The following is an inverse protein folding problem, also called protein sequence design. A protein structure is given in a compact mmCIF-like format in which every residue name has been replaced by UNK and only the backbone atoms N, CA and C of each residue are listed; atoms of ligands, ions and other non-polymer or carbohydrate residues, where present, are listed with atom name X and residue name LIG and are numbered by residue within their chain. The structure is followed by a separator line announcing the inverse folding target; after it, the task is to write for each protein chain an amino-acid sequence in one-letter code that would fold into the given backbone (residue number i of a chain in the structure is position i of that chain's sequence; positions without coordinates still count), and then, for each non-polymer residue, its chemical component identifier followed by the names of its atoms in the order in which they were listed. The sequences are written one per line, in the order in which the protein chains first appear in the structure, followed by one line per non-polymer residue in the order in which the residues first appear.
data_IF_848205657168
#
_entry.id   IF_848205657168
#
_cell.length_a   1.000
_cell.length_b   1.000
_cell.length_c   1.000
_cell.angle_alpha   90.00
_cell.angle_beta   90.00
_cell.angle_gamma   90.00
#
_symmetry.space_group_name_H-M   'P 1'
#
loop_
_entity.id
_entity.type
_entity.pdbx_description
1 polymer ?
#
# COMPACT_ATOMS: atom_id res chain seq x y z
N UNK A 1 33.85 39.04 16.84
CA UNK A 1 32.63 38.10 17.39
C UNK A 1 31.74 37.92 16.35
N UNK A 2 31.70 37.00 15.92
CA UNK A 2 30.44 36.50 14.54
C UNK A 2 29.10 36.67 15.07
N UNK A 3 28.14 37.03 14.52
CA UNK A 3 26.87 37.70 15.33
C UNK A 3 25.77 36.28 15.79
N UNK A 4 25.56 35.85 16.64
CA UNK A 4 24.36 35.31 16.80
C UNK A 4 23.50 35.08 16.12
N UNK A 5 22.77 35.78 15.66
CA UNK A 5 21.46 35.95 14.41
C UNK A 5 21.92 34.95 13.31
N UNK A 6 23.14 35.30 13.14
CA UNK A 6 23.29 33.77 12.15
C UNK A 6 23.29 32.17 12.16
N UNK A 7 23.62 31.85 13.54
CA UNK A 7 23.49 30.63 13.93
C UNK A 7 21.72 30.11 14.14
N UNK A 8 21.26 30.91 14.81
CA UNK A 8 19.92 30.28 14.47
C UNK A 8 19.31 30.66 13.36
N UNK A 9 19.61 31.24 13.16
CA UNK A 9 19.07 31.39 11.51
C UNK A 9 19.22 29.87 10.93
N UNK A 10 20.84 29.89 11.07
CA UNK A 10 21.45 28.19 9.95
C UNK A 10 20.56 26.57 10.67
N UNK A 11 20.36 26.95 11.71
CA UNK A 11 19.60 26.07 12.56
C UNK A 11 18.16 26.10 12.63
N UNK A 12 17.53 26.86 12.37
CA UNK A 12 16.21 27.17 11.61
C UNK A 12 16.05 26.26 10.25
N UNK A 13 17.11 27.32 9.01
CA UNK A 13 17.07 26.33 8.17
C UNK A 13 16.93 24.96 8.21
N UNK A 14 17.71 24.30 8.73
CA UNK A 14 18.33 22.98 8.72
C UNK A 14 17.43 22.13 9.25
N UNK A 15 17.10 23.25 10.55
CA UNK A 15 15.10 22.44 10.69
C UNK A 15 14.29 21.83 9.85
N UNK A 16 13.84 23.21 9.02
CA UNK A 16 13.32 23.44 7.61
C UNK A 16 13.51 22.54 6.96
N UNK A 17 14.80 22.48 6.55
CA UNK A 17 14.86 21.40 5.20
C UNK A 17 15.50 19.99 5.81
N UNK A 18 15.08 19.68 6.98
CA UNK A 18 14.78 18.82 7.43
C UNK A 18 13.20 18.01 7.24
N UNK A 19 12.65 19.05 7.56
CA UNK A 19 11.08 19.37 7.35
C UNK A 19 10.90 19.02 5.46
N UNK A 20 11.15 19.39 4.92
CA UNK A 20 11.17 19.57 3.66
C UNK A 20 11.89 18.87 2.92
N UNK A 21 12.14 17.34 3.52
CA UNK A 21 12.25 16.41 2.55
C UNK A 21 11.31 16.13 1.45
N UNK A 22 11.91 15.72 0.33
CA UNK A 22 10.71 15.27 -0.87
C UNK A 22 10.12 13.76 -0.01
N UNK A 23 8.63 13.88 -0.79
CA UNK A 23 8.00 12.82 0.11
C UNK A 23 8.16 11.22 -0.81
N UNK A 24 8.68 10.42 0.06
CA UNK A 24 9.42 9.28 -0.96
C UNK A 24 8.32 8.57 -1.96
N UNK A 25 8.42 8.11 -3.23
CA UNK A 25 7.67 8.03 -3.99
C UNK A 25 6.86 7.10 -4.11
N UNK A 26 6.78 5.70 -3.09
CA UNK A 26 5.83 5.16 -2.26
C UNK A 26 4.85 5.65 -1.67
N UNK A 27 4.95 6.87 -1.54
CA UNK A 27 3.80 7.71 -0.41
C UNK A 27 2.33 7.78 -2.19
N UNK A 28 3.05 7.93 -3.22
CA UNK A 28 2.41 8.47 -4.25
C UNK A 28 1.84 7.08 -5.22
N UNK A 29 2.39 5.73 -4.79
CA UNK A 29 2.01 4.72 -5.55
C UNK A 29 0.32 4.57 -5.35
N UNK A 30 -0.38 4.72 -6.17
CA UNK A 30 -1.65 4.52 -6.48
C UNK A 30 -2.16 3.00 -6.49
N UNK A 31 -3.27 2.42 -6.01
CA UNK A 31 -3.85 1.28 -6.12
C UNK A 31 -3.26 0.57 -7.45
N UNK A 32 -3.74 1.96 -8.69
CA UNK A 32 -3.41 1.28 -10.25
C UNK A 32 -2.05 0.94 -10.27
N UNK A 33 -1.00 1.46 -9.86
CA UNK A 33 0.35 0.98 -10.10
C UNK A 33 0.87 -0.06 -9.44
N UNK A 34 0.04 -0.69 -8.30
CA UNK A 34 -0.09 -1.78 -7.98
C UNK A 34 -0.74 -2.96 -8.80
N UNK A 35 -1.86 -2.84 -9.16
CA UNK A 35 -2.73 -3.44 -10.51
C UNK A 35 -1.79 -4.13 -11.65
N UNK A 36 -0.91 -2.97 -11.40
CA UNK A 36 -0.13 -2.66 -13.19
C UNK A 36 1.30 -4.02 -12.35
N UNK A 37 1.47 -3.65 -11.73
CA UNK A 37 2.76 -4.54 -11.27
C UNK A 37 2.41 -5.86 -11.36
N UNK A 38 0.98 -6.26 -10.60
CA UNK A 38 0.49 -7.38 -10.28
C UNK A 38 0.45 -8.14 -11.53
N UNK A 39 0.10 -7.56 -12.22
CA UNK A 39 -0.36 -7.94 -13.71
C UNK A 39 1.18 -8.51 -14.62
N UNK A 40 2.05 -7.73 -14.38
CA UNK A 40 3.36 -8.01 -14.98
C UNK A 40 3.85 -9.18 -14.47
N UNK A 41 3.38 -9.20 -13.08
CA UNK A 41 4.38 -10.10 -12.21
C UNK A 41 3.61 -12.20 -12.34
N UNK A 42 2.19 -12.15 -12.70
CA UNK A 42 1.35 -13.12 -12.81
C UNK A 42 1.75 -13.81 -13.79
N UNK A 43 2.16 -15.00 -13.78
CA UNK A 43 3.13 -15.27 -14.93
C UNK A 43 4.05 -15.12 -15.36
N UNK A 44 5.11 -14.64 -14.60
CA UNK A 44 5.88 -14.04 -15.36
C UNK A 44 7.19 -14.88 -15.32
N UNK A 45 8.35 -14.97 -15.71
CA UNK A 45 10.01 -16.21 -15.92
C UNK A 45 10.07 -15.74 -14.03
N UNK A 46 10.05 -14.32 -13.40
CA UNK A 46 10.40 -13.97 -12.48
C UNK A 46 9.46 -14.61 -11.44
N UNK A 47 8.20 -14.75 -11.32
CA UNK A 47 7.20 -15.40 -10.40
C UNK A 47 7.83 -16.91 -10.12
N UNK A 48 8.10 -17.49 -11.33
CA UNK A 48 8.48 -18.57 -11.66
C UNK A 48 9.85 -19.25 -11.08
N UNK A 49 10.70 -18.05 -11.03
CA UNK A 49 12.12 -18.00 -10.11
C UNK A 49 12.05 -18.08 -9.09
N UNK A 50 10.88 -16.68 -8.32
CA UNK A 50 10.68 -16.51 -7.14
C UNK A 50 10.05 -18.40 -6.36
N UNK A 51 8.97 -18.82 -7.12
CA UNK A 51 8.70 -19.91 -6.46
C UNK A 51 9.55 -20.79 -6.33
N UNK A 52 10.26 -21.33 -7.44
CA UNK A 52 11.06 -22.28 -7.05
C UNK A 52 12.07 -22.06 -5.99
N UNK A 53 12.71 -21.31 -6.26
CA UNK A 53 13.60 -20.67 -5.01
C UNK A 53 13.07 -20.74 -3.37
N UNK A 54 11.71 -20.39 -3.13
CA UNK A 54 11.17 -20.38 -1.88
C UNK A 54 10.49 -21.58 -1.93
N UNK A 55 10.11 -22.55 -3.05
CA UNK A 55 10.37 -24.27 -2.90
C UNK A 55 11.29 -24.83 -2.15
N UNK A 56 12.59 -24.67 -2.96
CA UNK A 56 13.97 -24.96 -2.16
C UNK A 56 14.15 -24.73 -0.64
N UNK A 57 13.65 -23.24 -0.22
CA UNK A 57 14.41 -22.73 0.73
C UNK A 57 13.26 -23.73 1.88
N UNK A 58 12.21 -23.81 1.52
CA UNK A 58 11.14 -23.89 2.48
C UNK A 58 10.84 -25.71 2.03
N UNK A 59 11.76 -26.40 1.73
CA UNK A 59 11.76 -27.80 1.66
C UNK A 59 10.25 -28.47 1.03
N UNK A 60 9.62 -27.03 0.18
CA UNK A 60 7.90 -27.79 -0.05
C UNK A 60 7.00 -27.70 0.94
N UNK A 61 7.22 -26.50 2.02
CA UNK A 61 6.24 -26.18 2.70
C UNK A 61 5.12 -24.76 2.23
N UNK A 62 4.00 -25.39 1.73
CA UNK A 62 2.96 -24.59 0.99
C UNK A 62 2.96 -23.52 1.90
N UNK A 63 2.78 -23.43 3.34
CA UNK A 63 2.32 -22.23 4.22
C UNK A 63 3.54 -21.37 3.76
N UNK A 64 4.67 -21.33 4.22
CA UNK A 64 5.70 -20.54 4.42
C UNK A 64 6.32 -20.28 2.73
N UNK A 65 5.96 -21.54 1.71
CA UNK A 65 5.58 -20.52 0.32
C UNK A 65 5.18 -19.27 0.03
N UNK A 66 3.59 -19.54 0.52
CA UNK A 66 2.19 -19.03 -0.25
C UNK A 66 2.95 -17.04 0.76
N UNK A 67 3.20 -16.99 1.87
CA UNK A 67 3.98 -15.86 2.42
C UNK A 67 5.35 -15.32 2.11
N UNK A 68 5.79 -16.28 0.95
CA UNK A 68 7.03 -15.44 0.82
C UNK A 68 6.97 -14.57 -1.09
N UNK A 69 6.03 -15.72 -1.38
CA UNK A 69 5.56 -15.41 -2.59
C UNK A 69 5.09 -14.47 -3.12
N UNK A 70 5.39 -13.34 -3.95
CA UNK A 70 5.02 -12.00 -4.03
C UNK A 70 3.19 -12.00 -4.86
N UNK A 71 2.65 -11.50 -4.37
CA UNK A 71 1.07 -11.25 -5.25
C UNK A 71 0.15 -12.67 -5.16
N UNK A 72 0.31 -13.29 -4.35
CA UNK A 72 -0.52 -14.48 -3.79
C UNK A 72 -1.47 -14.30 -2.79
N UNK A 73 -2.61 -15.02 -3.22
CA UNK A 73 -3.65 -14.79 -2.52
C UNK A 73 -3.80 -16.44 -1.89
N UNK A 74 -4.38 -16.70 -0.95
CA UNK A 74 -4.44 -17.80 -0.04
C UNK A 74 -5.16 -18.90 -1.31
N UNK A 75 -6.02 -18.03 -1.66
CA UNK A 75 -7.26 -18.48 -2.44
C UNK A 75 -6.76 -19.35 -4.12
N UNK A 76 -5.47 -18.82 -4.42
CA UNK A 76 -4.91 -18.61 -5.71
C UNK A 76 -3.62 -19.73 -5.54
N UNK A 77 -3.86 -20.55 -4.47
CA UNK A 77 -2.73 -21.53 -3.87
C UNK A 77 -3.01 -22.43 -5.40
N UNK A 78 -4.01 -23.23 -5.75
CA UNK A 78 -3.58 -24.27 -6.97
C UNK A 78 -3.06 -23.66 -7.98
N UNK A 79 -2.65 -22.81 -8.12
CA UNK A 79 -1.89 -22.03 -9.36
C UNK A 79 -0.73 -22.32 -8.95
N UNK A 80 0.26 -21.64 -7.78
CA UNK A 80 1.16 -21.92 -7.00
C UNK A 80 1.81 -23.36 -7.58
N UNK A 81 0.22 -24.19 -7.04
CA UNK A 81 1.18 -25.78 -6.79
C UNK A 81 1.09 -26.17 -8.16
N UNK A 82 0.49 -25.79 -9.34
CA UNK A 82 0.37 -26.37 -10.88
C UNK A 82 1.88 -25.60 -11.40
N UNK A 83 2.82 -24.65 -10.43
CA UNK A 83 4.21 -24.18 -11.18
C UNK A 83 5.24 -24.93 -10.86
N UNK A 84 4.80 -25.34 -9.10
CA UNK A 84 5.70 -26.35 -8.77
C UNK A 84 6.14 -27.60 -9.00
N UNK A 85 4.22 -27.96 -9.37
CA UNK A 85 4.22 -29.32 -9.78
C UNK A 85 4.79 -29.74 -11.56
N UNK A 86 4.53 -29.05 -12.17
CA UNK A 86 5.34 -28.47 -14.01
C UNK A 86 7.16 -28.81 -13.31
N UNK A 87 7.59 -27.81 -11.88
CA UNK A 87 8.92 -27.69 -12.23
C UNK A 87 9.49 -29.01 -11.97
N UNK A 88 8.20 -29.65 -10.62
CA UNK A 88 9.08 -31.47 -10.25
C UNK A 88 8.81 -32.19 -11.42
N UNK A 89 8.07 -32.24 -12.56
CA UNK A 89 7.69 -32.39 -13.67
C UNK A 89 8.67 -32.94 -15.27
N UNK A 90 9.82 -31.31 -14.90
CA UNK A 90 10.61 -30.68 -15.62
C UNK A 90 12.01 -31.30 -15.21
N UNK A 91 11.52 -31.87 -13.95
CA UNK A 91 12.73 -32.46 -13.04
C UNK A 91 14.08 -30.94 -12.47
N UNK A 92 13.46 -29.76 -12.64
CA UNK A 92 14.17 -28.50 -11.89
C UNK A 92 13.88 -28.34 -10.84
N UNK A 93 13.06 -28.94 -10.09
CA UNK A 93 13.63 -28.95 -8.57
C UNK A 93 13.34 -30.29 -7.77
N UNK A 94 13.75 -31.06 -6.88
CA UNK A 94 12.90 -32.15 -6.33
C UNK A 94 11.97 -31.94 -5.80
N UNK A 95 11.67 -33.18 -5.61
CA UNK A 95 9.96 -33.45 -4.82
C UNK A 95 10.52 -34.25 -3.48
N UNK A 96 9.94 -32.98 -2.76
CA UNK A 96 9.63 -33.20 -1.13
C UNK A 96 8.74 -33.79 -0.75
N UNK A 97 8.82 -34.59 0.32
CA UNK A 97 7.60 -34.95 0.66
C UNK A 97 6.41 -34.40 1.47
N UNK A 98 7.18 -33.31 2.35
CA UNK A 98 6.40 -32.39 2.65
C UNK A 98 4.91 -32.01 1.65
N UNK A 99 5.63 -31.51 0.51
CA UNK A 99 4.75 -31.20 -0.59
C UNK A 99 4.34 -32.23 -1.07
N UNK A 100 4.48 -33.67 -1.17
CA UNK A 100 3.60 -34.95 -1.56
C UNK A 100 2.65 -35.31 -0.71
N UNK A 101 2.92 -35.15 0.35
CA UNK A 101 1.63 -35.71 1.32
C UNK A 101 0.84 -34.71 2.28
N UNK A 102 0.91 -33.76 1.49
CA UNK A 102 0.11 -32.49 2.13
C UNK A 102 -1.43 -33.46 1.42
N UNK A 103 -2.12 -32.77 2.17
CA UNK A 103 -3.59 -33.05 2.74
C UNK A 103 -4.79 -31.91 1.70
N UNK A 104 -5.88 -32.36 1.23
CA UNK A 104 -6.72 -31.87 0.92
C UNK A 104 -6.98 -31.17 2.27
N UNK A 105 -7.22 -31.26 3.37
CA UNK A 105 -7.91 -30.50 4.12
C UNK A 105 -7.24 -29.63 4.34
N UNK A 106 -5.69 -29.55 4.90
CA UNK A 106 -5.15 -28.59 5.29
C UNK A 106 -4.98 -27.35 4.39
N UNK A 107 -5.04 -27.51 2.99
CA UNK A 107 -5.45 -26.79 1.66
C UNK A 107 -7.08 -26.13 2.15
N UNK A 108 -7.79 -26.40 1.83
CA UNK A 108 -9.31 -25.92 2.32
C UNK A 108 -9.08 -25.40 3.58
N UNK A 109 -8.58 -25.18 4.68
CA UNK A 109 -8.23 -25.29 6.41
C UNK A 109 -7.56 -23.81 5.90
N UNK A 110 -6.43 -23.68 5.01
CA UNK A 110 -5.55 -22.08 4.58
C UNK A 110 -6.36 -21.46 4.21
N UNK A 111 -8.13 -21.78 3.11
CA UNK A 111 -8.75 -21.09 2.15
C UNK A 111 -9.91 -20.69 3.08
N UNK A 112 -9.90 -21.38 4.41
CA UNK A 112 -11.08 -20.86 4.97
C UNK A 112 -10.70 -19.83 6.16
N UNK A 113 -9.71 -20.26 6.39
CA UNK A 113 -8.86 -19.18 7.41
C UNK A 113 -8.97 -17.90 6.88
N UNK A 114 -8.35 -17.97 5.54
CA UNK A 114 -7.87 -16.64 5.13
C UNK A 114 -9.47 -15.71 4.38
N UNK A 115 -10.41 -16.38 4.07
CA UNK A 115 -11.74 -16.04 4.22
C UNK A 115 -12.56 -15.94 4.88
N UNK A 116 -12.17 -16.19 6.12
CA UNK A 116 -12.98 -15.50 7.51
C UNK A 116 -12.56 -14.62 8.19
N UNK A 117 -10.89 -14.62 8.17
CA UNK A 117 -9.55 -13.25 8.00
C UNK A 117 -10.41 -12.20 7.36
N UNK A 118 -10.73 -12.14 6.30
CA UNK A 118 -11.46 -11.09 5.01
C UNK A 118 -12.57 -10.76 5.73
N UNK A 119 -13.51 -11.42 6.20
CA UNK A 119 -14.83 -11.39 6.49
C UNK A 119 -14.72 -10.22 7.86
N UNK A 120 -14.14 -10.70 8.80
CA UNK A 120 -13.57 -9.99 10.19
C UNK A 120 -13.28 -9.21 9.92
N UNK A 121 -12.12 -8.76 8.75
CA UNK A 121 -11.30 -7.57 8.60
C UNK A 121 -12.87 -6.45 8.06
N UNK A 122 -13.78 -7.27 7.23
CA UNK A 122 -14.91 -6.31 6.27
C UNK A 122 -16.11 -5.70 7.80
N UNK A 123 -16.34 -6.47 8.64
CA UNK A 123 -16.74 -6.79 9.78
C UNK A 123 -16.34 -5.75 10.44
N UNK A 124 -14.98 -5.53 11.12
CA UNK A 124 -14.33 -4.39 11.83
C UNK A 124 -14.54 -3.01 10.91
N UNK A 125 -14.46 -3.25 9.52
CA UNK A 125 -14.13 -2.11 8.59
C UNK A 125 -15.67 -1.10 8.84
N UNK A 126 -16.35 -2.10 8.51
CA UNK A 126 -18.11 -1.33 9.55
C UNK A 126 -17.89 -0.83 10.44
N UNK A 127 -17.78 -1.88 11.90
CA UNK A 127 -17.99 -1.27 12.81
C UNK A 127 -16.93 -0.65 13.07
N UNK A 128 -15.87 0.44 12.76
CA UNK A 128 -14.98 1.20 12.83
C UNK A 128 -15.49 2.11 12.13
N UNK A 129 -16.68 1.83 10.97
CA UNK A 129 -17.44 3.37 10.43
C UNK A 129 -16.21 3.84 9.58
N UNK A 130 -15.50 3.03 9.38
CA UNK A 130 -13.73 3.49 8.16
C UNK A 130 -14.88 3.14 6.59
N UNK A 131 -16.38 3.67 6.49
CA UNK A 131 -16.76 3.81 5.49
C UNK A 131 -16.20 5.05 4.25
N UNK A 132 -15.88 4.54 3.06
CA UNK A 132 -15.16 5.95 2.24
C UNK A 132 -15.75 6.91 2.56
N UNK A 133 -17.63 6.70 2.77
CA UNK A 133 -18.13 7.83 1.92
C UNK A 133 -18.43 8.55 3.68
N UNK A 134 -18.22 7.80 4.27
CA UNK A 134 -18.08 8.85 6.05
C UNK A 134 -16.48 9.47 6.34
N UNK A 135 -15.41 9.28 5.79
CA UNK A 135 -14.71 9.54 6.14
C UNK A 135 -14.22 10.95 5.09
N UNK A 136 -14.75 11.09 3.74
CA UNK A 136 -15.11 12.03 2.26
C UNK A 136 -15.98 13.21 3.39
N UNK A 137 -17.01 12.60 4.19
CA UNK A 137 -18.19 13.43 4.30
C UNK A 137 -17.15 13.97 5.64
N UNK A 138 -16.41 13.59 6.18
CA UNK A 138 -16.01 14.51 7.39
C UNK A 138 -14.40 15.09 7.02
N UNK A 139 -13.77 14.98 5.69
CA UNK A 139 -12.76 15.99 5.70
C UNK A 139 -13.39 16.73 3.96
N UNK A 140 -14.48 16.81 3.89
CA UNK A 140 -15.69 17.76 3.00
C UNK A 140 -16.29 18.57 4.30
N UNK A 141 -16.56 18.25 4.93
CA UNK A 141 -16.57 18.67 6.26
C UNK A 141 -15.95 20.36 6.85
N UNK A 142 -14.88 19.33 7.20
CA UNK A 142 -13.54 19.85 7.76
C UNK A 142 -12.98 21.29 6.40
N UNK A 143 -13.33 20.72 5.04
CA UNK A 143 -12.65 21.86 4.27
C UNK A 143 -13.95 22.94 4.10
N UNK A 144 -15.19 22.53 4.42
CA UNK A 144 -16.17 23.66 4.30
C UNK A 144 -16.14 24.35 5.65
N UNK A 145 -15.35 24.04 6.19
CA UNK A 145 -15.68 24.60 8.39
C UNK A 145 -14.55 25.81 7.94
N UNK A 146 -12.98 25.36 7.75
CA UNK A 146 -11.64 25.82 7.73
C UNK A 146 -12.30 27.41 7.35
N UNK A 147 -12.65 27.44 5.98
CA UNK A 147 -12.31 28.94 5.81
C UNK A 147 -13.44 29.90 7.09
N UNK A 148 -14.50 29.34 7.71
CA UNK A 148 -15.00 30.26 8.87
C UNK A 148 -14.61 30.27 9.87
N UNK A 149 -12.96 29.03 10.12
CA UNK A 149 -12.34 29.13 11.36
C UNK A 149 -11.19 29.99 11.18
N UNK A 150 -10.66 30.40 9.70
CA UNK A 150 -10.08 31.37 9.41
C UNK A 150 -10.33 32.62 9.25
N UNK A 151 -11.97 33.32 9.31
CA UNK A 151 -12.06 34.04 9.47
C UNK A 151 -12.08 34.38 10.90
N UNK A 152 -12.74 33.67 11.85
CA UNK A 152 -12.83 33.64 13.20
C UNK A 152 -11.62 34.22 13.92
N UNK A 153 -10.22 33.16 13.25
CA UNK A 153 -8.87 33.41 13.23
C UNK A 153 -7.95 34.86 13.13
N UNK A 154 -8.54 35.57 12.24
CA UNK A 154 -7.82 36.70 10.95
C UNK A 154 -8.42 37.96 11.28
N UNK A 155 -7.90 38.87 12.38
CA UNK A 155 -7.12 40.03 11.19
C UNK A 155 -5.91 40.36 10.05
N UNK A 156 -5.71 40.80 9.37
CA UNK A 156 -4.41 40.65 8.40
C UNK A 156 -3.82 39.37 7.74
N UNK A 157 -3.69 38.92 8.70
CA UNK A 157 -2.72 37.94 8.02
C UNK A 157 -3.61 36.14 7.60
N UNK A 158 -4.19 36.47 8.34
CA UNK A 158 -5.62 34.80 7.75
C UNK A 158 -6.07 34.92 6.31
N UNK A 159 -6.58 36.19 6.26
CA UNK A 159 -6.90 36.67 5.10
C UNK A 159 -5.66 36.33 3.53
N UNK A 160 -4.53 36.62 3.67
CA UNK A 160 -3.63 36.14 2.86
C UNK A 160 -3.71 34.93 2.81
N UNK A 161 -3.73 34.10 3.43
CA UNK A 161 -3.61 32.63 3.61
C UNK A 161 -4.70 31.93 2.79
N UNK A 162 -5.74 32.72 2.90
CA UNK A 162 -6.92 32.16 2.35
C UNK A 162 -7.10 32.49 0.81
N UNK A 163 -6.48 33.57 0.17
CA UNK A 163 -6.76 33.38 -1.17
C UNK A 163 -5.35 32.62 -1.90
N UNK A 164 -4.02 32.05 -0.63
CA UNK A 164 -3.13 31.72 -1.32
C UNK A 164 -3.66 30.26 -1.71
N UNK A 165 -4.71 29.75 -0.95
CA UNK A 165 -5.35 28.49 -0.96
C UNK A 165 -6.20 28.26 -2.10
N UNK A 166 -7.17 29.60 -1.97
CA UNK A 166 -8.34 29.32 -3.07
C UNK A 166 -7.47 29.46 -4.36
N UNK A 167 -6.80 30.28 -4.59
CA UNK A 167 -5.74 30.27 -6.48
C UNK A 167 -5.14 29.27 -6.33
N UNK A 168 -4.95 28.15 -5.53
CA UNK A 168 -4.07 26.80 -6.16
C UNK A 168 -5.34 25.65 -5.76
N UNK A 169 -6.78 25.57 -5.80
CA UNK A 169 -7.71 25.41 -5.40
C UNK A 169 -8.58 25.49 -6.80
N UNK A 170 -8.16 26.64 -7.19
CA UNK A 170 -8.39 26.92 -8.72
C UNK A 170 -7.71 26.31 -9.86
N UNK A 171 -6.18 26.77 -9.79
CA UNK A 171 -5.54 25.35 -10.00
C UNK A 171 -5.47 24.26 -10.70
N UNK A 172 -5.82 23.93 -9.56
CA UNK A 172 -6.18 22.42 -9.72
C UNK A 172 -7.36 21.90 -10.08
N UNK A 173 -8.61 22.44 -10.20
CA UNK A 173 -9.83 22.44 -10.97
C UNK A 173 -9.12 22.41 -12.55
N UNK A 174 -8.59 23.62 -12.60
CA UNK A 174 -8.20 23.82 -14.46
C UNK A 174 -7.44 22.78 -14.85
N UNK A 175 -6.58 22.26 -13.89
CA UNK A 175 -6.16 21.14 -14.35
C UNK A 175 -6.25 19.88 -14.66
N UNK A 176 -7.65 19.84 -14.15
CA UNK A 176 -8.38 18.51 -13.96
C UNK A 176 -9.29 18.55 -15.88
N UNK A 177 -9.53 19.62 -15.56
CA UNK A 177 -10.91 19.99 -17.16
C UNK A 177 -10.14 19.91 -18.37
N UNK A 178 -8.19 19.92 -18.46
CA UNK A 178 -7.70 19.72 -19.69
C UNK A 178 -7.34 18.67 -19.53
N UNK A 179 -7.30 17.45 -19.00
CA UNK A 179 -7.07 16.07 -18.87
C UNK A 179 -8.13 15.37 -19.22
#
# INVERSE_FOLDING_TARGET
MSSHKTFRIKRFLAKKQKQNRPIPQWIWMKTEDIQAFEKTYKGSEKELADTKQAYMNFKGGMNQILECVLCVQYTEEPRIRNIIQQAIYAGAVPSYNIFVKESKQKMNARTRRAQEEAKEAELSRKELGLEEDNLKALIQSRQKDWPKEMDNFSGSDGSKILQIFQTRREKTALKKENK
#
